data_IF_017299183197
#
_entry.id   IF_017299183197
#
_cell.length_a   1.000
_cell.length_b   1.000
_cell.length_c   1.000
_cell.angle_alpha   90.00
_cell.angle_beta   90.00
_cell.angle_gamma   90.00
#
_symmetry.space_group_name_H-M   'P 1'
#
loop_
_entity.id
_entity.type
_entity.pdbx_description
1 polymer ?
#
# COMPACT_ATOMS: atom_id res chain seq x y z
N UNK A 1 -16.60 -35.56 13.76
CA UNK A 1 -15.22 -35.46 13.96
C UNK A 1 -14.49 -34.98 12.84
N UNK A 2 -15.25 -32.99 12.64
CA UNK A 2 -14.18 -32.40 11.56
C UNK A 2 -13.77 -31.07 12.21
N UNK A 3 -14.03 -30.91 12.78
CA UNK A 3 -13.55 -28.66 13.37
C UNK A 3 -11.98 -29.08 13.20
N UNK A 4 -10.98 -29.97 13.99
CA UNK A 4 -9.53 -29.65 14.26
C UNK A 4 -9.04 -30.12 12.73
N UNK A 5 -9.48 -31.34 11.75
CA UNK A 5 -9.08 -31.64 10.48
C UNK A 5 -9.49 -30.41 9.72
N UNK A 6 -11.11 -29.67 9.76
CA UNK A 6 -10.75 -28.62 8.72
C UNK A 6 -9.98 -27.31 9.02
N UNK A 7 -9.34 -26.93 10.82
CA UNK A 7 -8.83 -26.22 11.28
C UNK A 7 -7.33 -26.27 10.79
N UNK A 8 -6.67 -27.82 10.78
CA UNK A 8 -5.65 -28.21 10.03
C UNK A 8 -5.31 -27.68 8.58
N UNK A 9 -5.78 -28.51 7.99
CA UNK A 9 -6.32 -27.83 6.26
C UNK A 9 -6.05 -26.30 5.96
N UNK A 10 -7.20 -25.62 6.62
CA UNK A 10 -7.40 -24.25 6.84
C UNK A 10 -5.79 -23.45 7.15
N UNK A 11 -5.23 -23.98 8.27
CA UNK A 11 -3.51 -23.41 8.72
C UNK A 11 -2.63 -23.63 7.51
N UNK A 12 -2.79 -25.18 6.98
CA UNK A 12 -1.93 -25.60 6.34
C UNK A 12 -1.67 -24.92 4.63
N UNK A 13 -3.00 -23.97 4.03
CA UNK A 13 -3.28 -23.24 3.14
C UNK A 13 -3.19 -21.89 2.92
N UNK A 14 -3.12 -21.51 4.87
CA UNK A 14 -2.35 -20.17 4.89
C UNK A 14 -0.87 -19.81 5.01
N UNK A 15 -0.23 -20.98 5.28
CA UNK A 15 1.30 -21.23 5.23
C UNK A 15 1.58 -21.65 4.21
N UNK A 16 0.82 -22.55 3.12
CA UNK A 16 1.32 -22.24 1.79
C UNK A 16 1.06 -21.09 0.90
N UNK A 17 0.24 -20.34 0.88
CA UNK A 17 -0.30 -18.77 0.52
C UNK A 17 0.89 -18.07 0.80
N UNK A 18 0.76 -18.11 2.27
CA UNK A 18 2.37 -17.02 2.83
C UNK A 18 3.57 -17.57 2.57
N UNK A 19 4.00 -18.81 1.91
CA UNK A 19 5.22 -19.15 1.40
C UNK A 19 5.08 -18.71 -0.27
N UNK A 20 4.04 -19.21 -0.93
CA UNK A 20 4.46 -18.34 -2.65
C UNK A 20 3.88 -16.83 -2.59
N UNK A 21 3.71 -16.30 -1.77
CA UNK A 21 3.51 -14.82 -1.50
C UNK A 21 4.69 -14.18 -1.04
N UNK A 22 5.64 -14.74 -0.65
CA UNK A 22 7.00 -14.34 -0.15
C UNK A 22 8.10 -13.99 -1.68
N UNK A 23 7.99 -15.00 -2.43
CA UNK A 23 8.61 -15.18 -3.29
C UNK A 23 8.21 -14.48 -4.63
N UNK A 24 6.70 -13.79 -4.36
CA UNK A 24 6.02 -13.66 -5.88
C UNK A 24 6.46 -11.68 -5.64
N UNK A 25 6.66 -11.14 -6.51
CA UNK A 25 6.17 -9.40 -6.45
C UNK A 25 5.36 -9.60 -7.51
N UNK A 26 4.68 -8.14 -7.31
CA UNK A 26 4.11 -7.53 -8.48
C UNK A 26 5.42 -7.13 -9.29
N UNK A 27 4.60 -6.89 -11.05
CA UNK A 27 5.61 -6.34 -11.50
C UNK A 27 4.29 -5.15 -12.52
N UNK A 28 4.99 -3.80 -12.27
CA UNK A 28 4.38 -2.53 -13.08
C UNK A 28 4.83 -2.27 -13.93
N UNK A 29 4.25 -2.18 -15.41
CA UNK A 29 4.41 -1.55 -16.87
C UNK A 29 5.48 -0.48 -16.52
N UNK A 30 6.42 -0.90 -16.96
CA UNK A 30 7.83 -0.33 -17.24
C UNK A 30 7.72 0.93 -18.29
N UNK A 31 8.94 2.08 -17.88
CA UNK A 31 8.98 3.52 -18.96
C UNK A 31 8.56 2.82 -20.15
N UNK A 32 8.02 3.86 -21.01
CA UNK A 32 8.05 3.28 -22.32
C UNK A 32 6.64 2.35 -22.85
N UNK A 33 7.09 1.87 -24.18
CA UNK A 33 6.03 1.11 -24.23
C UNK A 33 6.35 -0.32 -23.92
N UNK A 34 5.14 -0.79 -23.33
CA UNK A 34 4.76 -2.62 -22.58
C UNK A 34 3.47 -3.07 -23.25
N UNK A 35 3.59 -4.23 -23.71
CA UNK A 35 2.58 -5.04 -24.11
C UNK A 35 1.94 -6.12 -23.29
N UNK A 36 0.64 -5.90 -22.41
CA UNK A 36 -0.15 -6.70 -21.45
C UNK A 36 -0.87 -7.13 -21.64
N UNK A 37 -0.33 -8.94 -21.74
CA UNK A 37 -1.42 -9.76 -22.11
C UNK A 37 -2.38 -10.35 -20.57
N UNK A 38 -3.68 -10.14 -21.03
CA UNK A 38 -3.96 -10.32 -19.87
C UNK A 38 -4.88 -11.93 -19.59
N UNK A 39 -4.71 -12.68 -18.36
CA UNK A 39 -5.15 -14.08 -18.31
C UNK A 39 -6.60 -14.27 -18.13
N UNK A 40 -7.08 -15.05 -18.64
CA UNK A 40 -8.61 -15.53 -18.20
C UNK A 40 -8.04 -16.02 -16.82
N UNK A 41 -9.33 -16.06 -15.86
CA UNK A 41 -9.57 -16.85 -14.56
C UNK A 41 -9.31 -18.47 -14.75
N UNK A 42 -8.45 -18.94 -14.10
CA UNK A 42 -7.88 -20.35 -14.30
C UNK A 42 -9.16 -21.33 -13.71
N UNK A 43 -9.69 -20.82 -12.62
CA UNK A 43 -10.62 -21.89 -12.29
C UNK A 43 -12.41 -21.63 -13.54
N UNK A 44 -12.60 -20.35 -13.94
CA UNK A 44 -13.60 -20.26 -14.61
C UNK A 44 -13.36 -19.19 -15.34
N UNK A 45 -12.79 -19.36 -16.59
CA UNK A 45 -12.80 -18.20 -17.86
C UNK A 45 -13.53 -16.75 -17.62
N UNK A 46 -15.32 -16.86 -17.40
CA UNK A 46 -16.01 -15.89 -17.24
C UNK A 46 -16.30 -15.68 -15.86
N UNK A 47 -15.60 -15.60 -14.85
CA UNK A 47 -15.13 -15.38 -13.87
C UNK A 47 -14.43 -14.11 -13.93
N UNK A 48 -14.20 -13.04 -12.27
CA UNK A 48 -13.89 -12.32 -12.09
C UNK A 48 -12.29 -12.74 -12.34
N UNK A 49 -11.24 -12.11 -13.46
CA UNK A 49 -9.76 -12.32 -13.49
C UNK A 49 -8.92 -11.16 -12.62
N UNK A 50 -9.44 -10.50 -12.31
CA UNK A 50 -8.88 -9.08 -11.54
C UNK A 50 -9.00 -9.11 -10.03
N UNK A 51 -7.70 -8.59 -9.09
CA UNK A 51 -8.86 -8.02 -7.43
C UNK A 51 -7.95 -6.42 -7.15
N UNK A 52 -8.77 -6.42 -6.55
CA UNK A 52 -8.56 -5.04 -5.86
C UNK A 52 -7.32 -5.04 -5.08
N UNK A 53 -6.34 -4.11 -5.09
CA UNK A 53 -5.22 -4.10 -4.39
C UNK A 53 -4.64 -2.87 -3.83
N UNK A 54 -4.56 -2.91 -2.60
CA UNK A 54 -3.23 -1.16 -1.98
C UNK A 54 -2.99 -1.40 -0.97
N UNK A 55 -1.85 -0.90 -1.12
CA UNK A 55 -0.72 -0.91 0.42
C UNK A 55 -0.49 0.40 0.87
N UNK A 56 -0.45 0.77 1.74
CA UNK A 56 0.17 2.12 2.80
C UNK A 56 1.73 1.65 1.92
N UNK A 57 2.41 2.65 2.19
CA UNK A 57 3.73 2.52 2.11
C UNK A 57 4.55 3.69 2.59
N UNK A 58 5.18 3.64 3.83
CA UNK A 58 5.81 4.47 4.67
C UNK A 58 7.30 4.61 4.59
N UNK A 59 7.96 5.34 4.41
CA UNK A 59 9.51 5.62 4.41
C UNK A 59 9.79 6.58 5.41
N UNK A 60 10.71 5.95 5.94
CA UNK A 60 11.29 6.41 7.64
C UNK A 60 12.88 6.50 7.50
N UNK A 61 13.09 7.44 8.37
CA UNK A 61 14.87 7.10 8.60
C UNK A 61 14.90 6.87 9.49
N UNK A 62 15.48 5.67 9.92
CA UNK A 62 15.82 4.88 11.45
C UNK A 62 17.53 5.00 11.01
N UNK A 63 17.91 5.12 12.53
CA UNK A 63 19.30 5.25 12.47
C UNK A 63 20.05 5.34 10.85
N UNK A 64 19.77 6.59 10.28
CA UNK A 64 20.46 7.07 9.36
C UNK A 64 20.07 6.45 7.92
N UNK A 65 19.64 5.05 8.37
CA UNK A 65 18.96 4.42 6.97
C UNK A 65 17.74 4.84 6.55
N UNK A 66 16.82 4.73 5.13
CA UNK A 66 16.18 4.87 4.86
C UNK A 66 15.26 2.97 4.72
N UNK A 67 14.43 3.27 5.19
CA UNK A 67 13.15 1.97 6.03
C UNK A 67 11.90 2.34 5.01
N UNK A 68 11.83 1.08 3.93
CA UNK A 68 10.17 1.39 3.72
C UNK A 68 9.51 -0.15 4.21
N UNK A 69 8.61 0.51 4.80
CA UNK A 69 7.80 -0.67 5.22
C UNK A 69 6.12 -0.06 4.86
N UNK A 70 5.78 -1.24 4.83
CA UNK A 70 4.54 -1.96 3.60
C UNK A 70 3.53 -2.38 4.27
N UNK A 71 2.14 -2.25 4.19
CA UNK A 71 1.30 -3.20 4.82
C UNK A 71 -0.06 -3.03 3.79
N UNK A 72 -0.67 -3.96 3.35
CA UNK A 72 -2.36 -4.19 2.44
C UNK A 72 -3.41 -2.89 3.43
N UNK A 73 -3.60 -2.54 2.44
CA UNK A 73 -4.86 -1.30 3.07
C UNK A 73 -5.94 -1.98 3.03
N UNK A 74 -6.87 -2.17 4.07
CA UNK A 74 -8.22 -3.36 3.41
C UNK A 74 -9.22 -2.08 2.91
N UNK A 75 -9.69 -0.91 3.18
CA UNK A 75 -10.14 -0.16 2.32
C UNK A 75 -9.97 -0.15 0.78
N UNK A 76 -8.75 -0.01 0.52
CA UNK A 76 -8.21 -0.55 -1.21
C UNK A 76 -8.24 -1.75 -1.23
N UNK A 77 -8.33 -2.76 -0.61
CA UNK A 77 -8.47 -4.08 -1.16
C UNK A 77 -9.63 -4.93 -1.10
N UNK A 78 -10.39 -4.30 -0.04
CA UNK A 78 -11.73 -5.65 0.23
C UNK A 78 -12.92 -4.44 0.70
N UNK A 79 -12.78 -2.97 0.29
CA UNK A 79 -13.58 -2.00 0.67
C UNK A 79 -13.76 -2.17 2.23
N UNK A 80 -13.13 -2.22 3.48
CA UNK A 80 -13.46 -2.43 4.75
C UNK A 80 -12.39 -1.31 5.21
N UNK A 81 -13.64 -0.64 6.65
CA UNK A 81 -12.70 -0.15 7.27
C UNK A 81 -11.23 -0.50 7.75
N UNK A 82 -10.52 1.06 7.35
CA UNK A 82 -9.23 0.66 8.08
C UNK A 82 -8.65 1.88 8.40
N UNK A 83 -7.83 1.88 9.65
CA UNK A 83 -7.14 1.82 11.06
C UNK A 83 -5.97 3.11 10.20
N UNK A 84 -5.15 2.84 9.32
CA UNK A 84 -4.17 3.34 8.85
C UNK A 84 -4.49 4.61 8.03
N UNK A 85 -5.58 4.17 7.12
CA UNK A 85 -6.52 5.69 6.32
C UNK A 85 -7.05 6.46 7.46
N UNK A 86 -7.83 6.17 8.30
CA UNK A 86 -8.32 7.00 9.25
C UNK A 86 -7.32 7.72 9.88
N UNK A 87 -6.17 6.99 10.46
CA UNK A 87 -4.99 8.01 11.16
C UNK A 87 -4.73 9.03 9.69
N UNK A 88 -4.19 8.36 8.49
CA UNK A 88 -3.80 9.19 7.66
C UNK A 88 -4.57 10.22 7.21
N UNK A 89 -5.90 10.39 7.62
CA UNK A 89 -6.59 11.26 7.29
C UNK A 89 -6.59 12.40 8.18
N UNK A 90 -6.18 11.97 9.69
CA UNK A 90 -6.20 13.11 10.67
C UNK A 90 -4.89 13.38 10.79
N UNK A 91 -4.16 12.72 9.95
CA UNK A 91 -2.47 13.41 10.17
C UNK A 91 -2.68 14.55 8.70
N UNK A 92 -3.69 14.38 8.04
CA UNK A 92 -3.66 14.81 6.93
C UNK A 92 -4.75 16.40 7.14
N UNK A 93 -5.49 16.60 8.27
CA UNK A 93 -6.06 17.72 8.81
C UNK A 93 -5.64 18.00 9.86
N UNK A 94 -4.63 18.14 10.65
CA UNK A 94 -3.41 18.78 11.36
C UNK A 94 -2.38 19.46 11.05
N UNK A 95 -2.00 18.52 10.09
CA UNK A 95 -1.20 19.33 8.99
C UNK A 95 -1.22 20.20 7.46
N UNK A 96 -2.73 20.94 7.64
CA UNK A 96 -3.69 21.27 6.88
C UNK A 96 -2.98 22.66 6.49
N UNK A 97 -2.11 23.26 5.49
CA UNK A 97 -1.76 24.24 4.90
C UNK A 97 -0.05 24.11 5.44
N UNK A 98 0.39 22.94 5.53
CA UNK A 98 1.81 22.44 5.35
C UNK A 98 1.89 22.13 4.32
N UNK A 99 2.54 22.27 2.68
CA UNK A 99 2.49 21.89 1.94
C UNK A 99 3.34 20.49 1.66
N UNK A 100 4.60 20.73 2.24
CA UNK A 100 5.81 19.74 2.39
C UNK A 100 5.01 18.12 3.24
N UNK A 101 4.41 18.55 4.37
CA UNK A 101 3.59 17.42 5.48
C UNK A 101 2.91 17.26 4.37
N UNK A 102 1.46 17.62 3.74
CA UNK A 102 0.76 17.26 2.97
C UNK A 102 1.50 16.52 2.04
N UNK A 103 1.90 16.49 0.99
CA UNK A 103 2.76 15.59 -0.15
C UNK A 103 3.59 14.44 0.73
N UNK A 104 3.72 14.26 1.59
CA UNK A 104 4.35 13.02 2.66
C UNK A 104 3.46 12.32 2.65
N UNK A 105 2.48 13.07 3.57
CA UNK A 105 1.35 11.97 3.73
C UNK A 105 0.40 11.70 2.70
N UNK A 106 0.44 12.23 1.55
CA UNK A 106 -0.31 11.98 0.42
C UNK A 106 0.48 10.84 0.12
N UNK A 107 1.72 10.48 0.19
CA UNK A 107 2.80 9.33 -0.03
C UNK A 107 2.55 8.27 0.85
N UNK A 108 1.66 8.09 1.76
CA UNK A 108 1.54 7.24 3.14
C UNK A 108 0.00 6.69 2.46
N UNK A 109 -0.80 7.44 1.79
CA UNK A 109 -2.24 7.09 1.63
C UNK A 109 -1.86 5.69 0.50
N UNK A 110 -2.88 4.73 0.92
CA UNK A 110 -2.87 3.78 -0.22
C UNK A 110 -3.85 4.28 -1.82
N UNK A 111 -2.96 3.82 -2.60
CA UNK A 111 -3.58 4.04 -3.89
C UNK A 111 -4.99 3.12 -4.30
N UNK A 112 -5.73 2.71 -4.77
CA UNK A 112 -6.50 1.39 -4.78
C UNK A 112 -5.49 1.09 -6.37
N UNK A 113 -4.97 -0.19 -6.66
CA UNK A 113 -4.52 -0.60 -7.95
C UNK A 113 -5.64 -1.94 -8.00
N UNK A 114 -5.53 -2.79 -9.19
CA UNK A 114 -5.54 -3.90 -9.80
C UNK A 114 -4.15 -5.02 -9.88
N UNK A 115 -4.54 -6.44 -9.79
CA UNK A 115 -3.94 -6.99 -10.08
C UNK A 115 -4.73 -8.02 -10.94
N UNK A 116 -3.76 -8.34 -11.53
CA UNK A 116 -3.94 -9.29 -13.14
C UNK A 116 -2.96 -10.37 -13.15
N UNK A 117 -3.00 -11.77 -12.94
CA UNK A 117 -2.75 -12.81 -14.03
C UNK A 117 -2.44 -11.96 -15.72
N UNK A 118 -0.95 -12.44 -15.78
CA UNK A 118 -0.74 -11.85 -17.10
C UNK A 118 0.47 -12.04 -17.49
N UNK A 119 1.05 -11.26 -18.39
CA UNK A 119 2.43 -11.37 -18.99
C UNK A 119 2.77 -9.36 -19.35
N UNK A 120 3.93 -8.98 -18.90
CA UNK A 120 4.30 -7.65 -19.70
C UNK A 120 5.67 -7.91 -20.54
N UNK A 121 5.42 -7.45 -21.70
CA UNK A 121 6.48 -7.85 -22.61
C UNK A 121 7.06 -6.43 -23.57
N UNK A 122 8.14 -6.31 -23.94
CA UNK A 122 8.55 -5.10 -24.63
C UNK A 122 8.06 -4.93 -26.25
N UNK A 123 7.72 -6.67 -26.60
CA UNK A 123 6.96 -6.56 -27.86
C UNK A 123 5.70 -7.15 -27.75
N UNK A 124 4.74 -6.86 -28.90
CA UNK A 124 3.48 -7.64 -29.00
C UNK A 124 3.26 -9.14 -28.73
N UNK A 125 4.64 -9.89 -29.30
CA UNK A 125 4.55 -11.28 -28.74
C UNK A 125 4.94 -12.22 -27.32
N UNK A 126 3.50 -12.93 -27.16
CA UNK A 126 4.07 -13.38 -25.75
C UNK A 126 4.91 -14.50 -25.32
N UNK A 127 4.90 -15.04 -26.61
CA UNK A 127 6.17 -16.15 -26.37
C UNK A 127 7.27 -16.26 -26.40
N UNK A 128 7.84 -14.85 -25.65
CA UNK A 128 9.13 -14.03 -25.58
C UNK A 128 8.84 -14.02 -23.70
N UNK A 129 7.36 -13.92 -23.06
CA UNK A 129 7.57 -14.54 -21.42
C UNK A 129 8.01 -15.76 -21.43
N UNK A 130 8.88 -15.82 -20.14
CA UNK A 130 9.37 -16.44 -19.24
C UNK A 130 8.61 -17.68 -18.50
N UNK A 131 7.47 -16.39 -17.62
CA UNK A 131 6.94 -16.60 -16.84
C UNK A 131 5.43 -15.97 -16.58
N UNK A 132 4.63 -15.97 -15.70
CA UNK A 132 3.30 -16.04 -15.52
C UNK A 132 3.28 -14.46 -14.55
N UNK A 133 3.49 -13.08 -14.72
CA UNK A 133 3.57 -11.98 -13.85
C UNK A 133 2.14 -11.99 -13.49
N UNK A 134 2.42 -11.58 -12.04
CA UNK A 134 1.38 -10.65 -11.42
C UNK A 134 1.43 -9.31 -11.52
N UNK A 135 0.71 -8.80 -12.57
CA UNK A 135 0.60 -7.70 -13.11
C UNK A 135 -0.06 -6.44 -12.09
N UNK A 136 0.55 -5.04 -11.76
CA UNK A 136 -0.38 -4.58 -11.00
C UNK A 136 -0.63 -2.93 -11.72
N UNK A 137 -2.04 -3.32 -11.86
CA UNK A 137 -2.33 -1.54 -12.72
C UNK A 137 -2.53 -0.28 -11.68
N UNK A 138 -2.38 0.92 -12.34
CA UNK A 138 -3.37 1.82 -11.64
C UNK A 138 -5.24 1.53 -12.16
N UNK A 139 -5.58 2.11 -10.99
CA UNK A 139 -6.86 2.12 -11.47
C UNK A 139 -7.59 2.68 -12.64
N UNK A 140 -7.06 3.96 -13.19
CA UNK A 140 -7.23 4.41 -14.21
C UNK A 140 -6.77 3.94 -15.64
N UNK A 141 -5.91 2.89 -15.79
CA UNK A 141 -5.05 2.34 -17.17
C UNK A 141 -6.19 0.87 -16.81
N UNK A 142 -6.76 0.27 -15.89
CA UNK A 142 -7.36 -0.71 -15.60
C UNK A 142 -8.79 -0.22 -16.07
N UNK A 143 -9.18 0.87 -15.84
CA UNK A 143 -10.28 1.34 -16.28
C UNK A 143 -10.19 1.44 -17.44
N UNK A 144 -9.56 1.69 -18.58
CA UNK A 144 -9.18 1.66 -20.14
C UNK A 144 -9.13 0.62 -20.60
N UNK A 145 -8.41 -0.43 -19.99
CA UNK A 145 -8.44 -1.65 -19.97
C UNK A 145 -9.31 -2.47 -20.16
N UNK A 146 -10.47 -2.23 -19.31
CA UNK A 146 -11.79 -2.73 -19.42
C UNK A 146 -12.67 -2.16 -20.46
N UNK A 147 -12.85 -0.50 -20.75
CA UNK A 147 -13.15 -0.05 -21.32
C UNK A 147 -12.95 -0.76 -22.88
N UNK A 148 -11.65 -0.82 -23.56
CA UNK A 148 -11.16 -1.75 -24.74
C UNK A 148 -11.88 -3.15 -24.46
N UNK A 149 -11.91 -3.87 -23.01
CA UNK A 149 -12.47 -4.91 -23.52
C UNK A 149 -14.11 -5.62 -23.79
N UNK A 150 -14.89 -4.22 -22.80
CA UNK A 150 -16.07 -4.23 -23.20
C UNK A 150 -16.74 -3.54 -24.63
N UNK A 151 -15.81 -2.88 -25.55
CA UNK A 151 -15.95 -2.10 -26.34
C UNK A 151 -15.61 -3.17 -27.78
N UNK A 152 -14.81 -4.19 -27.21
CA UNK A 152 -14.31 -4.83 -28.41
C UNK A 152 -15.18 -6.27 -28.45
N UNK A 153 -15.61 -6.84 -27.20
CA UNK A 153 -16.70 -7.93 -26.87
C UNK A 153 -17.89 -7.70 -27.64
N UNK A 154 -18.34 -6.28 -27.23
CA UNK A 154 -19.76 -5.96 -27.69
C UNK A 154 -19.90 -5.93 -29.39
N UNK A 155 -18.94 -5.00 -30.10
CA UNK A 155 -18.96 -5.10 -31.12
C UNK A 155 -17.97 -6.55 -32.05
N UNK A 156 -18.58 -7.13 -31.49
CA UNK A 156 -17.38 -8.80 -31.88
C UNK A 156 -16.09 -9.04 -32.87
N UNK A 157 -15.70 -7.65 -32.22
CA UNK A 157 -14.25 -7.80 -32.77
C UNK A 157 -13.35 -8.45 -32.51
N UNK A 158 -13.17 -9.05 -30.77
CA UNK A 158 -12.34 -9.83 -30.83
C UNK A 158 -12.38 -10.72 -29.29
N UNK A 159 -12.22 -11.40 -29.13
CA UNK A 159 -12.18 -12.02 -27.14
C UNK A 159 -10.95 -11.74 -27.13
N UNK A 160 -10.62 -10.45 -26.38
CA UNK A 160 -9.61 -10.09 -25.80
C UNK A 160 -8.86 -10.91 -24.60
N UNK A 161 -9.48 -11.91 -23.65
CA UNK A 161 -9.06 -12.62 -22.47
C UNK A 161 -9.39 -14.03 -22.74
N UNK A 162 -9.36 -14.43 -24.47
CA UNK A 162 -9.47 -15.42 -24.74
C UNK A 162 -8.31 -16.53 -24.62
N UNK A 163 -8.38 -17.20 -24.25
CA UNK A 163 -7.06 -17.82 -24.16
C UNK A 163 -6.44 -18.64 -25.56
N UNK A 164 -6.72 -18.89 -26.56
CA UNK A 164 -7.01 -19.13 -27.83
C UNK A 164 -6.68 -17.97 -28.97
N UNK A 165 -7.39 -17.16 -28.69
CA UNK A 165 -7.40 -16.33 -29.71
C UNK A 165 -7.45 -14.32 -29.47
N UNK A 166 -7.20 -14.39 -28.09
CA UNK A 166 -6.86 -13.19 -27.33
C UNK A 166 -5.51 -12.19 -28.20
N UNK A 167 -5.64 -11.05 -27.42
CA UNK A 167 -4.60 -10.31 -27.92
C UNK A 167 -3.99 -9.22 -26.78
N UNK A 168 -2.78 -8.47 -26.30
CA UNK A 168 -1.91 -7.73 -25.85
C UNK A 168 -2.84 -6.59 -25.99
N UNK A 169 -2.68 -6.02 -24.88
CA UNK A 169 -2.76 -4.39 -24.64
C UNK A 169 -1.43 -3.35 -24.74
N UNK A 170 -1.32 -2.64 -25.89
CA UNK A 170 0.24 -1.56 -25.89
C UNK A 170 -0.20 -0.63 -24.59
N UNK A 171 0.60 -0.81 -23.69
CA UNK A 171 0.17 0.43 -22.94
C UNK A 171 1.45 1.33 -22.65
N UNK A 172 1.42 2.48 -23.12
CA UNK A 172 2.68 3.81 -23.01
C UNK A 172 2.55 4.04 -21.89
N UNK A 173 3.73 4.15 -21.19
CA UNK A 173 3.88 4.71 -19.87
C UNK A 173 4.79 6.11 -19.98
N UNK A 174 4.55 7.37 -20.03
CA UNK A 174 4.99 8.43 -19.68
C UNK A 174 5.06 9.04 -18.45
N UNK A 175 6.72 10.13 -18.36
CA UNK A 175 6.60 10.93 -16.73
C UNK A 175 7.19 9.65 -15.75
N UNK A 176 7.18 10.92 -14.89
CA UNK A 176 7.85 10.11 -13.18
C UNK A 176 6.57 10.55 -12.24
N UNK A 177 6.66 9.56 -11.17
CA UNK A 177 5.94 9.70 -10.12
C UNK A 177 4.94 10.65 -10.24
N UNK A 178 4.32 11.64 -9.65
CA UNK A 178 2.84 12.45 -10.10
C UNK A 178 2.67 12.85 -11.33
N UNK A 179 3.78 12.42 -12.68
CA UNK A 179 3.19 13.19 -14.20
C UNK A 179 3.18 12.09 -14.56
N UNK A 180 3.23 10.68 -14.07
CA UNK A 180 3.14 9.66 -14.52
C UNK A 180 1.81 9.84 -15.56
N UNK A 181 1.95 9.77 -17.15
CA UNK A 181 0.92 9.60 -17.87
C UNK A 181 1.03 8.33 -18.30
N UNK A 182 -0.45 7.56 -18.71
CA UNK A 182 -0.60 6.47 -19.57
C UNK A 182 -1.63 6.69 -20.70
N UNK A 183 -0.85 6.08 -21.91
CA UNK A 183 -2.21 5.87 -22.52
C UNK A 183 -2.33 4.06 -23.36
N UNK A 184 -3.39 3.33 -23.55
CA UNK A 184 -3.46 1.81 -23.39
C UNK A 184 -4.18 1.84 -25.13
N UNK A 185 -3.80 0.87 -25.77
CA UNK A 185 -4.34 0.86 -26.92
C UNK A 185 -4.58 -0.53 -27.20
N UNK A 186 -5.55 -1.26 -27.95
CA UNK A 186 -5.90 -3.10 -27.86
C UNK A 186 -4.82 -3.45 -29.81
N UNK A 187 -3.48 -4.52 -29.10
CA UNK A 187 -2.88 -4.95 -30.46
C UNK A 187 -3.46 -5.69 -31.14
N UNK A 188 -4.57 -5.75 -31.76
CA UNK A 188 -5.40 -6.76 -32.40
C UNK A 188 -5.28 -7.49 -33.24
N UNK A 189 -4.08 -7.09 -33.86
CA UNK A 189 -3.30 -7.92 -35.11
C UNK A 189 -1.88 -7.97 -35.13
N UNK A 190 -1.32 -7.62 -34.22
CA UNK A 190 0.22 -8.08 -33.76
C UNK A 190 0.09 -8.63 -32.46
N UNK A 191 -0.47 -8.36 -31.09
CA UNK A 191 -0.51 -9.16 -30.25
C UNK A 191 -1.28 -10.59 -30.08
N UNK A 192 -1.82 -10.39 -31.40
CA UNK A 192 -3.26 -12.06 -31.18
C UNK A 192 -2.01 -13.06 -31.56
N UNK A 193 -2.35 -13.76 -29.98
CA UNK A 193 -1.66 -14.83 -29.76
C UNK A 193 -2.06 -16.16 -28.60
N UNK A 194 -2.08 -17.17 -29.02
CA UNK A 194 -2.48 -18.04 -27.67
C UNK A 194 -1.95 -18.20 -27.00
N UNK A 195 -2.51 -18.40 -25.64
CA UNK A 195 -1.23 -17.87 -24.30
C UNK A 195 -0.54 -19.98 -24.12
N UNK A 196 0.90 -19.88 -23.54
CA UNK A 196 1.22 -20.94 -23.69
C UNK A 196 0.89 -21.71 -22.47
N UNK A 197 0.83 -23.31 -22.56
CA UNK A 197 0.22 -23.62 -21.15
C UNK A 197 0.72 -24.06 -20.16
N UNK A 198 1.96 -23.64 -20.78
CA UNK A 198 3.33 -23.53 -19.30
C UNK A 198 2.89 -21.93 -18.39
N UNK A 199 2.34 -21.05 -19.14
CA UNK A 199 2.38 -19.54 -18.32
C UNK A 199 0.65 -20.03 -18.01
N UNK A 200 -0.02 -20.54 -18.49
CA UNK A 200 -1.67 -20.48 -17.60
C UNK A 200 -1.37 -21.17 -16.33
N UNK A 201 -0.58 -22.53 -16.78
CA UNK A 201 -0.14 -23.35 -15.19
C UNK A 201 0.51 -22.77 -14.37
N UNK A 202 0.91 -21.30 -14.20
CA UNK A 202 2.10 -20.40 -13.55
C UNK A 202 0.87 -19.54 -13.06
N UNK A 203 -0.24 -19.25 -13.37
CA UNK A 203 -1.48 -18.06 -13.06
C UNK A 203 -1.76 -18.52 -11.24
N UNK A 204 -1.84 -17.27 -10.46
CA UNK A 204 -2.10 -17.13 -9.24
C UNK A 204 -3.50 -16.83 -8.96
N UNK A 205 -3.73 -17.43 -7.17
CA UNK A 205 -4.72 -16.94 -6.94
C UNK A 205 -4.31 -15.47 -6.30
N UNK A 206 -5.15 -14.56 -6.92
CA UNK A 206 -5.37 -13.32 -6.47
C UNK A 206 -5.69 -12.26 -5.55
N UNK A 207 -6.58 -13.39 -5.31
CA UNK A 207 -7.04 -12.76 -3.47
C UNK A 207 -6.09 -13.99 -2.15
N UNK A 208 -5.65 -14.79 -2.51
CA UNK A 208 -4.75 -15.09 -1.55
C UNK A 208 -3.51 -14.62 -1.33
N UNK A 209 -2.92 -14.06 -2.96
CA UNK A 209 -1.80 -13.45 -2.72
C UNK A 209 -2.31 -12.15 -2.08
N UNK A 210 -3.64 -11.02 -2.31
CA UNK A 210 -3.89 -10.20 -1.31
C UNK A 210 -3.45 -9.97 -0.18
N UNK A 211 -4.68 -11.12 0.53
CA UNK A 211 -4.51 -11.40 1.66
C UNK A 211 -3.28 -11.61 2.64
N UNK A 212 -2.37 -12.75 1.74
CA UNK A 212 -1.26 -12.66 2.59
C UNK A 212 -0.48 -11.59 2.69
N UNK A 213 -0.73 -10.33 1.83
CA UNK A 213 0.43 -9.35 2.37
C UNK A 213 0.00 -8.26 3.47
N UNK A 214 -1.04 -8.70 4.26
CA UNK A 214 -1.59 -8.15 5.81
C UNK A 214 -0.94 -9.10 6.48
N UNK A 215 0.10 -8.39 7.48
CA UNK A 215 0.57 -8.86 8.64
C UNK A 215 0.29 -7.86 9.73
N UNK A 216 -0.39 -8.33 11.02
CA UNK A 216 -0.48 -7.64 12.16
C UNK A 216 1.06 -6.55 13.02
N UNK A 217 1.87 -7.79 12.60
CA UNK A 217 3.48 -7.07 12.88
C UNK A 217 3.66 -5.82 11.68
N UNK A 218 3.47 -6.15 10.42
CA UNK A 218 3.95 -4.92 9.70
C UNK A 218 3.02 -3.93 9.69
N UNK A 219 1.58 -3.97 10.00
CA UNK A 219 0.21 -2.77 9.87
C UNK A 219 0.66 -1.96 11.36
N UNK A 220 1.37 -3.08 12.59
CA UNK A 220 1.66 -1.69 13.51
C UNK A 220 2.88 -1.40 13.47
N UNK A 221 4.13 -1.61 12.65
CA UNK A 221 5.11 -0.80 12.41
C UNK A 221 5.07 0.38 11.50
N UNK A 222 4.12 0.22 10.38
CA UNK A 222 3.19 1.75 9.52
C UNK A 222 2.57 2.19 10.55
N UNK A 223 1.59 1.79 11.29
CA UNK A 223 1.13 2.64 12.04
C UNK A 223 2.77 3.89 12.98
N UNK A 224 3.27 2.68 13.66
CA UNK A 224 4.43 3.72 14.43
C UNK A 224 5.21 4.81 13.56
N UNK A 225 5.35 4.05 12.21
CA UNK A 225 6.26 4.84 11.40
C UNK A 225 5.06 6.39 10.92
N UNK A 226 3.98 6.04 10.38
CA UNK A 226 2.88 7.13 10.26
C UNK A 226 3.29 8.11 11.47
N UNK A 227 3.21 7.77 13.18
CA UNK A 227 3.15 8.31 13.89
C UNK A 227 4.83 9.01 14.33
N UNK A 228 5.33 8.45 13.94
CA UNK A 228 6.88 8.88 13.74
C UNK A 228 7.13 10.28 13.00
N UNK A 229 6.47 10.03 11.56
CA UNK A 229 6.43 11.01 10.60
C UNK A 229 5.28 12.11 10.92
N UNK A 230 4.42 11.81 10.97
CA UNK A 230 3.32 13.13 11.45
C UNK A 230 2.55 13.49 12.99
N UNK A 231 3.55 12.87 13.73
CA UNK A 231 2.94 13.01 15.21
C UNK A 231 1.49 12.37 15.66
N UNK A 232 1.06 11.93 14.68
CA UNK A 232 -0.52 10.87 14.40
C UNK A 232 -0.54 9.57 15.56
N UNK A 233 -0.88 9.10 16.55
CA UNK A 233 -0.96 8.13 17.10
C UNK A 233 -1.96 7.31 16.49
N UNK A 234 -1.88 5.67 15.89
CA UNK A 234 -2.54 4.92 15.08
C UNK A 234 -2.86 3.60 16.01
N UNK A 235 -3.93 3.04 16.57
CA UNK A 235 -3.93 2.22 17.04
C UNK A 235 -4.53 1.02 16.43
N UNK A 236 -4.02 -0.01 15.77
CA UNK A 236 -4.25 -1.50 15.26
C UNK A 236 -5.34 -1.99 15.90
N UNK A 237 -6.06 -2.16 15.42
CA UNK A 237 -6.90 -3.47 16.05
C UNK A 237 -6.70 -4.35 15.79
N UNK A 238 -6.76 -5.54 16.66
CA UNK A 238 -5.98 -6.81 16.44
C UNK A 238 -7.37 -7.50 16.27
N UNK A 239 -8.41 -6.89 14.99
CA UNK A 239 -9.19 -8.09 15.30
C UNK A 239 -9.10 -9.74 14.23
N UNK A 240 -8.29 -10.80 15.20
CA UNK A 240 -8.60 -12.16 15.41
C UNK A 240 -9.67 -11.83 15.82
N UNK A 241 -10.65 -12.80 15.17
CA UNK A 241 -11.84 -12.81 15.21
C UNK A 241 -11.84 -13.85 16.67
N UNK A 242 -11.88 -13.70 17.71
CA UNK A 242 -12.16 -14.16 19.11
C UNK A 242 -13.31 -15.12 18.42
N UNK A 243 -13.85 -16.21 18.80
CA UNK A 243 -15.15 -16.98 18.26
C UNK A 243 -15.67 -16.25 19.14
N UNK A 244 -16.91 -15.59 18.89
CA UNK A 244 -18.12 -14.95 19.43
C UNK A 244 -18.40 -16.20 20.22
N UNK A 245 -18.03 -16.38 21.96
CA UNK A 245 -18.75 -16.98 22.40
C UNK A 245 -20.00 -16.43 23.23
N UNK A 246 -21.45 -17.05 22.56
CA UNK A 246 -22.33 -16.10 22.58
C UNK A 246 -22.37 -15.38 24.18
N UNK A 247 -23.66 -14.18 24.25
CA UNK A 247 -24.33 -13.73 24.88
C UNK A 247 -24.70 -14.40 26.15
N UNK A 248 -24.59 -15.03 27.38
CA UNK A 248 -25.04 -14.78 28.67
C UNK A 248 -24.78 -14.33 29.43
N UNK A 249 -25.03 -13.19 29.74
CA UNK A 249 -24.70 -12.05 31.06
C UNK A 249 -23.87 -12.91 31.80
N UNK A 250 -22.63 -12.56 32.38
CA UNK A 250 -21.83 -12.53 33.16
C UNK A 250 -20.82 -11.80 32.83
N UNK A 251 -20.56 -10.81 33.55
CA UNK A 251 -19.02 -10.07 33.11
C UNK A 251 -17.77 -10.87 33.98
N UNK A 252 -16.99 -11.92 32.95
CA UNK A 252 -15.93 -12.56 32.95
C UNK A 252 -14.47 -11.92 33.30
N UNK A 253 -14.40 -11.24 34.97
CA UNK A 253 -13.13 -10.57 35.28
C UNK A 253 -12.11 -11.06 34.55
N UNK A 254 -10.99 -9.94 34.20
CA UNK A 254 -9.87 -10.21 33.50
C UNK A 254 -9.51 -10.43 34.88
N UNK A 255 -8.45 -11.47 34.94
CA UNK A 255 -7.83 -12.71 36.32
C UNK A 255 -7.05 -11.68 36.74
N UNK A 256 -6.60 -10.72 37.53
CA UNK A 256 -5.67 -9.58 37.72
C UNK A 256 -6.44 -8.54 38.71
N UNK A 257 -7.64 -7.78 38.50
CA UNK A 257 -7.43 -6.88 39.01
C UNK A 257 -8.93 -7.56 40.50
N UNK A 258 -8.90 -7.22 41.33
CA UNK A 258 -9.30 -7.13 42.42
C UNK A 258 -10.17 -6.06 42.29
N UNK A 259 -11.76 -6.29 42.27
CA UNK A 259 -12.95 -5.64 42.93
C UNK A 259 -12.88 -4.97 44.15
N UNK A 260 -13.02 -3.62 43.99
CA UNK A 260 -13.35 -2.98 45.54
C UNK A 260 -14.63 -1.87 44.98
N UNK A 261 -15.79 -2.60 45.29
CA UNK A 261 -17.37 -2.11 45.14
C UNK A 261 -16.87 -1.07 46.15
N UNK A 262 -17.33 -0.13 45.24
CA UNK A 262 -17.59 1.24 45.78
C UNK A 262 -19.01 1.53 44.81
N UNK A 263 -20.24 2.40 45.92
CA UNK A 263 -21.20 2.92 45.75
C UNK A 263 -21.22 4.00 44.78
N UNK A 264 -21.72 4.22 43.47
CA UNK A 264 -22.08 5.70 42.87
C UNK A 264 -23.05 6.12 43.54
N UNK A 265 -22.45 7.31 44.70
CA UNK A 265 -23.46 8.14 44.61
C UNK A 265 -22.46 9.16 45.58
N UNK A 266 -22.20 10.62 45.46
CA UNK A 266 -21.16 11.31 46.58
C UNK A 266 -19.73 11.38 46.05
N UNK A 267 -19.33 11.96 45.34
CA UNK A 267 -17.90 12.25 44.93
C UNK A 267 -18.00 13.20 43.64
N UNK A 268 -18.83 14.02 43.40
CA UNK A 268 -18.86 14.81 41.76
C UNK A 268 -18.87 16.20 43.01
N UNK A 269 -18.38 16.39 44.54
CA UNK A 269 -18.70 17.37 44.78
C UNK A 269 -17.44 18.37 45.51
N UNK A 270 -16.18 17.32 45.53
CA UNK A 270 -14.58 17.65 46.36
C UNK A 270 -13.58 17.67 45.03
N UNK A 271 -13.61 17.13 43.96
CA UNK A 271 -13.02 17.50 42.94
C UNK A 271 -12.58 19.03 42.23
N UNK A 272 -13.84 19.76 42.59
CA UNK A 272 -14.20 21.58 42.26
C UNK A 272 -13.62 22.04 42.93
N UNK A 273 -12.68 21.69 44.50
CA UNK A 273 -12.38 22.45 45.01
C UNK A 273 -10.73 22.77 45.26
N UNK A 274 -10.32 21.85 44.70
CA UNK A 274 -8.81 21.51 44.60
C UNK A 274 -8.13 22.10 43.47
N UNK A 275 -9.09 22.72 42.31
CA UNK A 275 -8.79 23.21 41.05
C UNK A 275 -8.68 24.69 41.38
N UNK A 276 -8.47 25.62 42.49
CA UNK A 276 -8.88 27.20 42.48
C UNK A 276 -7.71 27.37 43.52
N UNK A 277 -6.90 26.91 43.78
CA UNK A 277 -5.27 27.63 44.34
C UNK A 277 -4.12 26.90 43.80
N UNK A 278 -3.71 26.89 42.87
CA UNK A 278 -2.25 27.31 42.51
C UNK A 278 -2.44 28.52 41.36
N UNK A 279 -1.85 29.70 42.14
CA UNK A 279 -1.13 30.66 41.67
C UNK A 279 0.09 30.58 40.60
N UNK A 280 -0.11 30.63 39.47
CA UNK A 280 0.85 30.74 38.63
C UNK A 280 2.13 31.99 38.84
N UNK A 281 3.58 31.75 39.10
CA UNK A 281 3.99 33.06 39.47
C UNK A 281 4.57 33.02 37.80
N UNK A 282 4.28 34.09 36.70
CA UNK A 282 5.52 34.19 35.88
C UNK A 282 6.57 34.49 36.21
N UNK A 283 7.63 33.90 35.53
CA UNK A 283 9.39 33.97 35.22
C UNK A 283 9.47 35.26 34.54
N UNK A 284 10.44 36.31 34.65
CA UNK A 284 10.40 37.52 34.06
C UNK A 284 11.73 37.07 32.63
N UNK A 285 11.70 38.34 32.37
CA UNK A 285 12.28 37.57 30.64
C UNK A 285 13.83 38.27 31.18
N UNK A 286 14.58 37.01 30.77
CA UNK A 286 15.99 37.15 30.57
C UNK A 286 16.34 37.35 28.60
N UNK A 287 17.59 38.08 28.49
CA UNK A 287 17.57 38.70 27.01
C UNK A 287 17.72 38.26 26.11
N UNK A 288 17.61 38.70 24.80
CA UNK A 288 17.70 38.25 23.32
C UNK A 288 18.93 37.77 23.38
N UNK A 289 19.58 36.73 22.12
CA UNK A 289 20.64 36.30 21.87
C UNK A 289 20.91 37.21 20.39
N UNK A 290 21.89 37.76 20.34
CA UNK A 290 21.93 39.03 19.20
C UNK A 290 22.57 37.71 18.14
N UNK A 291 21.80 38.32 16.52
CA UNK A 291 22.06 37.74 15.70
C UNK A 291 23.37 37.59 15.22
N UNK A 292 24.14 36.68 15.31
CA UNK A 292 25.20 36.41 14.54
C UNK A 292 25.43 37.07 12.72
N UNK A 293 26.44 38.11 12.42
CA UNK A 293 26.58 38.04 11.19
C UNK A 293 26.83 37.07 10.41
N UNK A 294 26.88 36.97 9.23
CA UNK A 294 27.32 35.90 8.30
C UNK A 294 29.01 36.39 8.28
N UNK A 295 29.61 35.50 8.82
CA UNK A 295 31.27 35.37 8.07
C UNK A 295 30.68 34.94 6.93
N UNK A 296 31.36 35.52 5.95
CA UNK A 296 31.97 35.17 4.67
C UNK A 296 32.84 34.54 4.46
N UNK A 297 33.39 33.28 4.19
CA UNK A 297 34.47 32.65 3.36
C UNK A 297 33.74 32.51 2.33
N UNK A 298 34.11 33.55 1.03
CA UNK A 298 34.51 33.72 0.09
C UNK A 298 35.21 32.68 -0.85
N UNK A 299 34.94 31.60 -1.26
CA UNK A 299 35.55 30.63 -2.05
C UNK A 299 36.24 31.98 -3.38
N UNK A 300 37.53 31.66 -3.08
CA UNK A 300 38.15 32.94 -3.77
C UNK A 300 38.45 31.91 -5.32
N UNK A 301 38.02 32.91 -6.20
CA UNK A 301 37.97 32.06 -7.84
C UNK A 301 39.41 31.67 -8.02
N UNK A 302 40.50 31.77 -7.28
CA UNK A 302 42.05 30.83 -7.20
C UNK A 302 41.76 29.67 -6.94
N UNK A 303 40.71 29.17 -5.77
CA UNK A 303 40.40 27.57 -5.66
C UNK A 303 39.90 26.70 -6.46
N UNK A 304 38.79 27.79 -6.88
CA UNK A 304 38.09 27.20 -8.74
C UNK A 304 39.00 27.00 -10.05
N UNK A 305 39.96 27.64 -9.98
CA UNK A 305 40.75 27.29 -11.19
C UNK A 305 41.86 25.91 -10.99
N UNK A 306 42.11 25.91 -9.53
CA UNK A 306 42.98 24.95 -9.02
C UNK A 306 41.91 23.37 -9.13
N UNK A 307 40.60 23.30 -8.90
CA UNK A 307 40.00 21.96 -8.99
C UNK A 307 39.84 21.81 -10.30
N UNK A 308 39.49 23.10 -11.21
CA UNK A 308 39.56 22.74 -12.60
C UNK A 308 40.18 22.14 -13.78
N UNK A 309 41.43 22.33 -12.96
CA UNK A 309 43.05 21.89 -13.30
C UNK A 309 43.43 20.53 -13.07
N UNK A 310 42.48 19.81 -12.26
CA UNK A 310 42.87 18.55 -11.70
C UNK A 310 41.95 17.62 -12.54
N UNK A 311 41.13 17.89 -13.10
CA UNK A 311 39.97 17.04 -13.96
C UNK A 311 39.75 17.47 -15.45
N UNK A 312 40.96 18.01 -15.97
CA UNK A 312 41.38 17.88 -17.17
C UNK A 312 43.01 16.95 -17.17
N UNK A 313 43.17 16.24 -16.52
CA UNK A 313 44.42 15.57 -16.30
C UNK A 313 44.24 13.61 -15.85
N UNK A 314 42.70 13.13 -16.15
CA UNK A 314 42.46 11.91 -16.34
C UNK A 314 41.94 11.60 -17.78
#
# INVERSE_FOLDING_TARGET
MSSLLALIKGKRQEIAAKRLSRNLNTVKPALGISYLRVFPNPSNPDDVFYQAFGMHFVKTTEAGKEKKVAVLCRSATHDEPCELCEGIMEAKAIHKSNKAMEETIAEMRASRRFLLNGTLTPTPDITTAEKTDLVELPQTVFEDVLKLIEEDMTDEIGEPLSAENGYCFKINRTGSGRDTEYSVSPSRKEGKAAIPAKLMAETHNLLDFANSQYEVNKAAQVAKAIGAVTGVSIGISSTLSLPATGTDGSAAALPGFSSTTLTTETIASEAAKDAAAVEYKAPEPTPEPKAAEPTGDSVDSEDLDAMMKALEGM
#
